data_IF_377177286121
#
_entry.id   IF_377177286121
#
_cell.length_a   1.000
_cell.length_b   1.000
_cell.length_c   1.000
_cell.angle_alpha   90.00
_cell.angle_beta   90.00
_cell.angle_gamma   90.00
#
_symmetry.space_group_name_H-M   'P 1'
#
loop_
_entity.id
_entity.type
_entity.pdbx_description
1 polymer ?
#
# COMPACT_ATOMS: atom_id res chain seq x y z
N UNK A 1 -36.95 29.28 -36.55
CA UNK A 1 -37.35 30.05 -35.85
C UNK A 1 -35.84 30.39 -35.09
N UNK A 2 -34.98 30.96 -36.22
CA UNK A 2 -34.30 32.37 -36.22
C UNK A 2 -34.46 32.79 -34.59
N UNK A 3 -33.31 33.94 -34.21
CA UNK A 3 -32.78 34.76 -35.42
C UNK A 3 -31.63 35.24 -34.21
N UNK A 4 -30.48 35.03 -35.16
CA UNK A 4 -29.71 35.99 -35.54
C UNK A 4 -29.51 37.51 -34.94
N UNK A 5 -28.57 38.27 -34.59
CA UNK A 5 -28.38 39.36 -34.54
C UNK A 5 -26.59 39.73 -34.65
N UNK A 6 -25.43 39.64 -35.24
CA UNK A 6 -25.42 40.94 -36.36
C UNK A 6 -24.64 42.19 -35.84
N UNK A 7 -23.98 42.54 -35.84
CA UNK A 7 -22.88 43.96 -35.76
C UNK A 7 -23.57 44.90 -36.30
N UNK A 8 -22.97 46.19 -35.92
CA UNK A 8 -21.77 47.08 -36.97
C UNK A 8 -20.85 47.71 -36.02
N UNK A 9 -19.89 48.03 -36.61
CA UNK A 9 -19.15 48.71 -37.02
C UNK A 9 -18.62 50.39 -37.13
N UNK A 10 -16.88 49.72 -37.11
CA UNK A 10 -16.15 50.90 -37.46
C UNK A 10 -16.61 52.73 -37.83
N UNK A 11 -15.28 53.38 -38.10
CA UNK A 11 -13.83 53.12 -38.22
C UNK A 11 -13.76 55.08 -37.36
N UNK A 12 -11.99 54.77 -37.36
CA UNK A 12 -11.65 56.58 -37.26
C UNK A 12 -10.68 56.38 -36.92
N UNK A 13 -9.67 56.95 -38.04
CA UNK A 13 -8.44 57.09 -37.96
C UNK A 13 -7.98 58.52 -37.11
N UNK A 14 -6.51 58.08 -36.79
CA UNK A 14 -5.60 59.57 -36.86
C UNK A 14 -4.33 59.02 -35.85
N UNK A 15 -3.01 58.52 -36.45
CA UNK A 15 -1.97 59.73 -37.00
C UNK A 15 -1.33 60.54 -36.11
N UNK A 16 -0.15 59.87 -36.22
CA UNK A 16 1.31 60.81 -35.05
C UNK A 16 1.51 60.22 -33.09
N UNK A 17 2.39 60.13 -33.46
CA UNK A 17 4.06 60.17 -33.63
C UNK A 17 5.35 59.60 -33.09
N UNK A 18 5.80 59.50 -33.78
CA UNK A 18 7.37 59.24 -33.05
C UNK A 18 8.01 59.45 -31.44
N UNK A 19 8.18 58.19 -31.61
CA UNK A 19 8.90 58.29 -29.76
C UNK A 19 9.63 57.26 -29.66
N UNK A 20 10.57 57.22 -29.94
CA UNK A 20 11.77 56.34 -29.78
C UNK A 20 12.08 56.24 -28.31
N UNK A 21 11.62 55.43 -28.20
CA UNK A 21 12.46 55.42 -25.87
C UNK A 21 12.97 54.03 -26.45
N UNK A 22 14.21 53.60 -26.36
CA UNK A 22 14.77 52.23 -25.71
C UNK A 22 14.44 52.09 -24.59
N UNK A 23 14.02 51.17 -24.34
CA UNK A 23 13.65 50.18 -23.30
C UNK A 23 15.09 49.41 -23.12
N UNK A 24 16.12 49.96 -21.63
CA UNK A 24 17.14 49.31 -21.04
C UNK A 24 16.70 48.15 -20.52
N UNK A 25 15.82 47.11 -20.52
CA UNK A 25 15.21 46.37 -19.88
C UNK A 25 14.59 45.10 -19.70
N UNK A 26 15.50 44.42 -20.93
CA UNK A 26 15.03 43.08 -21.79
C UNK A 26 16.17 42.24 -21.96
N UNK A 27 16.92 42.30 -19.99
CA UNK A 27 18.43 41.66 -20.22
C UNK A 27 18.89 40.93 -18.84
N UNK A 28 18.07 40.91 -18.10
CA UNK A 28 18.87 40.57 -16.67
C UNK A 28 17.60 39.56 -16.03
N UNK A 29 16.41 38.85 -16.12
CA UNK A 29 15.76 37.88 -15.62
C UNK A 29 16.83 36.43 -15.65
N UNK A 30 17.55 35.88 -16.47
CA UNK A 30 18.46 34.93 -16.30
C UNK A 30 18.94 34.93 -15.58
N UNK A 31 20.21 35.61 -15.16
CA UNK A 31 20.97 35.68 -13.94
C UNK A 31 20.95 35.99 -12.65
N UNK A 32 19.27 36.17 -12.26
CA UNK A 32 19.05 36.58 -10.34
C UNK A 32 18.81 34.49 -10.71
N UNK A 33 18.31 34.10 -11.31
CA UNK A 33 18.59 33.08 -10.65
C UNK A 33 19.89 32.05 -10.11
N UNK A 34 20.62 31.94 -10.76
CA UNK A 34 22.05 31.64 -11.09
C UNK A 34 22.47 31.94 -9.25
N UNK A 35 22.11 33.46 -8.71
CA UNK A 35 22.79 34.14 -7.74
C UNK A 35 22.08 33.67 -5.97
N UNK A 36 20.84 33.14 -6.15
CA UNK A 36 20.04 32.85 -5.29
C UNK A 36 20.63 31.32 -4.35
N UNK A 37 21.02 30.82 -5.79
CA UNK A 37 21.94 29.41 -5.07
C UNK A 37 23.16 29.64 -4.08
N UNK A 38 24.09 30.38 -4.75
CA UNK A 38 25.38 30.87 -4.58
C UNK A 38 25.26 31.63 -2.84
N UNK A 39 24.02 32.39 -2.64
CA UNK A 39 23.70 33.52 -1.61
C UNK A 39 23.09 32.75 -0.58
N UNK A 40 22.22 31.39 -0.80
CA UNK A 40 21.73 30.47 0.15
C UNK A 40 22.82 29.90 0.51
N UNK A 41 24.21 29.16 -0.55
CA UNK A 41 25.11 27.99 0.09
C UNK A 41 26.05 29.56 1.14
N UNK A 42 26.04 30.34 1.03
CA UNK A 42 26.93 31.50 1.75
C UNK A 42 26.28 31.76 3.29
N UNK A 43 24.90 31.99 3.06
CA UNK A 43 24.05 32.65 4.42
C UNK A 43 23.77 31.08 5.39
N UNK A 44 24.06 29.79 4.45
CA UNK A 44 23.38 28.48 5.52
C UNK A 44 24.67 27.29 5.21
N UNK A 45 25.52 27.61 5.32
CA UNK A 45 26.97 25.97 5.13
C UNK A 45 26.55 25.02 5.64
N UNK A 46 25.97 24.88 6.94
CA UNK A 46 25.51 23.92 7.78
C UNK A 46 24.56 23.58 6.97
N UNK A 47 23.51 24.13 6.58
CA UNK A 47 22.41 23.29 5.69
C UNK A 47 22.90 22.37 4.58
N UNK A 48 23.71 22.85 3.87
CA UNK A 48 24.07 22.36 2.54
C UNK A 48 24.97 21.22 2.89
N UNK A 49 26.01 21.71 4.10
CA UNK A 49 26.66 20.32 4.68
C UNK A 49 25.82 19.04 4.78
N UNK A 50 24.97 19.22 6.01
CA UNK A 50 23.86 18.25 6.21
C UNK A 50 23.28 17.70 5.06
N UNK A 51 22.62 18.48 4.29
CA UNK A 51 22.47 17.80 2.81
C UNK A 51 23.24 16.80 2.42
N UNK A 52 24.47 16.93 2.05
CA UNK A 52 25.18 16.33 1.24
C UNK A 52 25.26 15.03 1.97
N UNK A 53 25.29 15.15 3.76
CA UNK A 53 25.75 13.97 4.00
C UNK A 53 24.74 13.36 4.26
N UNK A 54 23.13 13.68 4.36
CA UNK A 54 22.11 12.51 4.10
C UNK A 54 21.88 12.14 2.85
N UNK A 55 22.32 13.05 1.55
CA UNK A 55 22.30 11.95 0.75
C UNK A 55 23.61 10.96 0.12
N UNK A 56 24.64 11.07 0.60
CA UNK A 56 25.73 10.44 0.87
C UNK A 56 25.39 9.25 1.84
N UNK A 57 24.74 9.74 3.01
CA UNK A 57 24.20 8.23 3.44
C UNK A 57 23.17 7.39 2.98
N UNK A 58 22.17 8.12 2.12
CA UNK A 58 21.26 6.92 1.51
C UNK A 58 22.01 6.56 0.38
N UNK A 59 23.18 7.23 -0.30
CA UNK A 59 24.04 6.78 -1.42
C UNK A 59 24.54 5.25 -0.68
N UNK A 60 25.18 5.18 0.33
CA UNK A 60 25.92 4.29 1.10
C UNK A 60 25.16 3.23 1.11
N UNK A 61 23.35 3.77 1.72
CA UNK A 61 22.74 2.25 2.21
C UNK A 61 22.16 1.82 1.13
N UNK A 62 21.92 2.58 -0.47
CA UNK A 62 21.30 1.53 -1.05
C UNK A 62 22.63 1.17 -2.11
N UNK A 63 23.73 1.59 -2.29
CA UNK A 63 24.68 0.84 -2.33
C UNK A 63 24.91 -0.29 -1.48
N UNK A 64 25.13 -0.83 -0.37
CA UNK A 64 24.78 -1.63 0.63
C UNK A 64 23.62 -3.16 0.59
N UNK A 65 22.79 -1.96 0.39
CA UNK A 65 21.44 -3.27 -0.08
C UNK A 65 21.56 -3.65 -1.94
N UNK A 66 21.92 -3.13 -2.51
CA UNK A 66 22.42 -3.75 -3.55
C UNK A 66 23.37 -4.68 -3.79
N UNK A 67 24.60 -4.35 -2.84
CA UNK A 67 25.81 -5.02 -2.74
C UNK A 67 25.15 -6.81 -2.04
N UNK A 68 24.70 -6.48 -0.87
CA UNK A 68 24.02 -7.73 -0.12
C UNK A 68 23.00 -8.41 -1.09
N UNK A 69 22.07 -8.05 -1.74
CA UNK A 69 21.31 -8.60 -2.81
C UNK A 69 21.82 -9.31 -3.82
N UNK A 70 23.29 -9.04 -4.03
CA UNK A 70 23.47 -9.62 -5.12
C UNK A 70 24.08 -10.47 -4.10
N UNK A 71 25.04 -10.28 -3.58
CA UNK A 71 25.49 -11.83 -2.26
C UNK A 71 24.73 -13.20 -2.23
N UNK A 72 23.34 -12.75 -2.08
CA UNK A 72 22.20 -13.56 -1.83
C UNK A 72 21.82 -14.25 -3.01
N UNK A 73 21.79 -13.30 -3.96
CA UNK A 73 21.71 -14.19 -5.55
C UNK A 73 22.93 -15.25 -5.66
N UNK A 74 23.67 -14.65 -6.04
CA UNK A 74 24.81 -15.88 -5.97
C UNK A 74 24.65 -16.79 -5.64
N UNK A 75 24.61 -16.77 -4.01
CA UNK A 75 24.52 -17.88 -3.14
C UNK A 75 23.31 -18.48 -3.52
N UNK A 76 22.24 -18.18 -3.79
CA UNK A 76 21.59 -19.16 -4.52
C UNK A 76 21.45 -19.80 -5.60
N UNK A 77 22.24 -18.97 -6.57
CA UNK A 77 22.26 -19.64 -8.03
C UNK A 77 23.43 -20.97 -7.83
N UNK A 78 24.08 -20.43 -6.54
CA UNK A 78 25.52 -21.54 -6.62
C UNK A 78 24.67 -22.72 -5.45
N UNK A 79 23.82 -22.41 -5.12
CA UNK A 79 23.22 -23.86 -4.05
C UNK A 79 22.33 -24.11 -5.52
N UNK A 80 21.44 -23.60 -5.88
CA UNK A 80 21.22 -24.51 -7.42
C UNK A 80 21.38 -25.26 -8.30
N UNK A 81 22.75 -24.98 -8.19
CA UNK A 81 23.64 -25.17 -9.32
C UNK A 81 24.64 -26.76 -8.81
N UNK A 82 24.74 -26.50 -7.21
CA UNK A 82 24.98 -27.61 -6.55
C UNK A 82 24.20 -29.27 -6.10
N UNK A 83 22.76 -28.35 -6.87
CA UNK A 83 21.44 -29.66 -6.67
C UNK A 83 21.96 -30.17 -8.11
N UNK A 84 21.54 -31.50 -7.82
CA UNK A 84 21.22 -32.72 -9.08
C UNK A 84 19.64 -32.30 -9.78
N UNK A 85 19.80 -32.52 -11.17
CA UNK A 85 18.55 -32.34 -11.86
C UNK A 85 17.09 -33.19 -11.34
N UNK A 86 17.40 -34.20 -10.68
CA UNK A 86 16.48 -35.12 -9.79
C UNK A 86 15.95 -34.22 -8.61
N UNK A 87 17.17 -33.78 -7.98
CA UNK A 87 16.69 -33.22 -6.59
C UNK A 87 15.78 -31.45 -6.83
N UNK A 88 16.32 -30.80 -7.80
CA UNK A 88 15.78 -29.88 -8.48
C UNK A 88 14.36 -30.16 -8.94
N UNK A 89 13.95 -31.17 -9.45
CA UNK A 89 12.93 -31.33 -10.25
C UNK A 89 11.54 -31.59 -8.70
N UNK A 90 12.49 -32.77 -8.04
CA UNK A 90 11.46 -32.99 -6.65
C UNK A 90 11.54 -31.82 -5.84
N UNK A 91 12.20 -30.67 -5.98
CA UNK A 91 11.80 -28.91 -5.08
C UNK A 91 10.67 -28.28 -5.83
N UNK A 92 11.28 -28.33 -7.34
CA UNK A 92 9.97 -27.70 -7.75
C UNK A 92 8.58 -28.46 -7.78
N UNK A 93 8.63 -30.10 -7.90
CA UNK A 93 7.09 -30.68 -7.43
C UNK A 93 6.83 -30.11 -6.29
N UNK A 94 7.65 -29.88 -5.17
CA UNK A 94 6.90 -29.70 -3.90
C UNK A 94 6.06 -28.07 -3.81
N UNK A 95 7.09 -27.34 -4.06
CA UNK A 95 6.52 -25.76 -4.48
C UNK A 95 5.45 -25.76 -5.30
N UNK A 96 5.39 -26.54 -6.30
CA UNK A 96 3.96 -26.68 -7.16
C UNK A 96 3.22 -27.02 -6.13
N UNK A 97 3.15 -28.11 -5.80
CA UNK A 97 2.16 -29.20 -5.06
C UNK A 97 1.47 -27.78 -3.73
N UNK A 98 2.63 -26.87 -3.39
CA UNK A 98 2.11 -26.09 -1.76
C UNK A 98 1.15 -25.34 -2.46
N UNK A 99 1.49 -24.28 -4.08
CA UNK A 99 1.18 -23.25 -4.57
C UNK A 99 -0.29 -24.01 -4.75
N UNK A 100 -0.49 -25.01 -5.38
CA UNK A 100 -1.74 -25.69 -5.94
C UNK A 100 -2.73 -25.69 -4.65
N UNK A 101 -2.04 -26.40 -3.74
CA UNK A 101 -2.82 -26.28 -2.26
C UNK A 101 -3.51 -25.10 -1.73
N UNK A 102 -2.56 -24.11 -1.66
CA UNK A 102 -3.05 -22.63 -1.03
C UNK A 102 -3.95 -22.27 -1.93
N UNK A 103 -3.99 -22.05 -3.73
CA UNK A 103 -5.20 -21.66 -4.84
C UNK A 103 -6.16 -22.59 -4.27
N UNK A 104 -6.28 -23.84 -4.46
CA UNK A 104 -7.82 -24.71 -3.87
C UNK A 104 -7.91 -24.60 -2.52
N UNK A 105 -7.61 -24.43 -1.49
CA UNK A 105 -7.94 -23.77 -0.22
C UNK A 105 -8.79 -22.61 -0.54
N UNK A 106 -8.25 -21.60 -1.38
CA UNK A 106 -8.22 -19.89 -1.37
C UNK A 106 -10.22 -20.23 -2.51
N UNK A 107 -9.94 -21.04 -3.31
CA UNK A 107 -11.34 -21.50 -3.76
C UNK A 107 -12.00 -21.80 -2.96
N UNK A 108 -11.69 -22.87 -2.34
CA UNK A 108 -12.94 -23.52 -1.35
C UNK A 108 -13.52 -22.68 -0.32
N UNK A 109 -12.49 -21.50 0.02
CA UNK A 109 -12.96 -20.82 1.08
C UNK A 109 -14.04 -19.73 0.34
N UNK A 110 -13.76 -19.45 -0.59
CA UNK A 110 -14.44 -18.68 -1.27
C UNK A 110 -16.14 -18.97 -1.88
N UNK A 111 -16.18 -20.46 -2.19
CA UNK A 111 -17.10 -21.36 -2.36
C UNK A 111 -18.15 -21.26 -1.11
N UNK A 112 -17.37 -21.45 -0.13
CA UNK A 112 -18.38 -21.94 1.54
C UNK A 112 -18.72 -20.55 1.91
N UNK A 113 -18.16 -19.20 1.68
CA UNK A 113 -18.60 -17.95 2.06
C UNK A 113 -19.62 -17.74 0.96
N UNK A 114 -19.74 -18.12 0.10
CA UNK A 114 -21.00 -17.81 -0.95
C UNK A 114 -22.47 -18.46 -0.43
N UNK A 115 -21.53 -19.98 -0.25
CA UNK A 115 -22.94 -20.77 0.52
C UNK A 115 -23.67 -20.58 1.99
N UNK A 116 -22.39 -20.29 2.83
CA UNK A 116 -23.08 -19.43 4.54
C UNK A 116 -24.29 -19.22 4.11
N UNK A 117 -24.97 -19.46 4.91
CA UNK A 117 -26.81 -19.15 4.96
C UNK A 117 -26.36 -18.03 6.83
N UNK A 118 -25.92 -18.44 7.62
CA UNK A 118 -25.54 -17.54 8.48
C UNK A 118 -24.72 -16.73 8.42
N UNK A 119 -25.05 -14.95 8.74
CA UNK A 119 -23.64 -13.55 8.94
C UNK A 119 -22.59 -14.41 9.68
N UNK A 120 -21.72 -13.60 8.39
CA UNK A 120 -19.94 -14.32 8.54
C UNK A 120 -19.45 -13.10 7.67
N UNK A 121 -17.90 -12.87 7.94
CA UNK A 121 -17.44 -11.91 7.34
C UNK A 121 -16.57 -12.92 6.08
N UNK A 122 -16.40 -12.35 5.04
CA UNK A 122 -15.67 -12.17 4.02
C UNK A 122 -14.29 -11.17 3.45
N UNK A 123 -13.05 -11.87 3.50
CA UNK A 123 -11.77 -10.93 3.54
C UNK A 123 -11.20 -11.36 2.32
N UNK A 124 -11.20 -10.42 1.19
CA UNK A 124 -10.74 -10.87 0.16
C UNK A 124 -9.13 -9.63 -0.04
N UNK A 125 -8.15 -10.65 0.22
CA UNK A 125 -6.91 -10.38 0.37
C UNK A 125 -6.12 -9.56 -0.90
N UNK A 126 -7.38 -9.88 -2.02
CA UNK A 126 -6.18 -9.50 -3.54
C UNK A 126 -7.03 -8.33 -3.35
N UNK A 127 -8.17 -7.74 -2.95
CA UNK A 127 -8.92 -6.29 -2.75
C UNK A 127 -8.40 -5.53 -1.76
N UNK A 128 -8.16 -5.84 -1.00
CA UNK A 128 -7.68 -4.94 0.52
C UNK A 128 -9.31 -4.18 1.02
N UNK A 129 -10.45 -5.95 0.69
CA UNK A 129 -11.94 -5.59 1.28
C UNK A 129 -12.23 -6.87 2.47
N UNK A 130 -13.36 -6.10 3.13
CA UNK A 130 -13.81 -6.64 3.96
C UNK A 130 -15.55 -6.47 3.70
N UNK A 131 -16.63 -7.72 3.50
CA UNK A 131 -17.95 -7.96 3.91
C UNK A 131 -18.42 -8.51 4.61
N UNK A 132 -19.74 -7.91 5.06
CA UNK A 132 -20.55 -8.62 6.36
C UNK A 132 -21.73 -9.28 5.23
N UNK A 133 -21.78 -10.85 5.45
CA UNK A 133 -22.22 -11.16 4.27
C UNK A 133 -23.18 -12.05 4.91
N UNK A 134 -24.67 -12.29 4.83
CA UNK A 134 -25.61 -12.72 4.97
C UNK A 134 -26.51 -13.59 3.41
N UNK A 135 -26.20 -15.09 3.51
CA UNK A 135 -26.88 -15.45 2.18
C UNK A 135 -26.23 -15.14 1.36
N UNK A 136 -25.22 -14.91 0.84
CA UNK A 136 -24.58 -14.80 0.25
C UNK A 136 -24.79 -12.96 -0.31
N UNK A 137 -25.53 -12.42 0.50
CA UNK A 137 -26.37 -10.83 0.53
C UNK A 137 -25.09 -9.96 1.32
N UNK A 138 -24.55 -9.28 0.16
CA UNK A 138 -23.50 -8.14 1.08
C UNK A 138 -24.22 -7.03 1.99
N UNK A 139 -24.30 -7.12 3.35
CA UNK A 139 -24.83 -5.53 3.89
C UNK A 139 -24.01 -4.88 4.56
N UNK A 140 -22.55 -5.16 4.06
CA UNK A 140 -21.40 -3.97 4.37
C UNK A 140 -20.34 -4.13 3.71
N UNK A 141 -19.65 -3.18 3.04
CA UNK A 141 -18.40 -3.51 2.33
C UNK A 141 -17.31 -2.57 2.78
N UNK A 142 -16.21 -3.34 3.35
CA UNK A 142 -15.63 -1.78 3.57
C UNK A 142 -13.83 -1.82 3.90
N UNK A 143 -12.84 -1.14 3.45
CA UNK A 143 -11.71 -0.61 3.04
C UNK A 143 -11.21 -2.01 4.39
N UNK A 144 -10.26 -2.43 4.00
CA UNK A 144 -9.00 -2.77 4.69
C UNK A 144 -7.77 -2.63 4.42
N UNK A 145 -6.58 -3.03 5.46
CA UNK A 145 -5.05 -2.48 4.88
C UNK A 145 -4.68 -3.69 6.22
N UNK A 146 -3.74 -4.98 5.63
CA UNK A 146 -2.54 -6.05 5.79
C UNK A 146 -1.70 -5.18 6.36
N UNK A 147 -1.07 -6.24 7.71
CA UNK A 147 -0.01 -5.88 8.47
C UNK A 147 0.72 -7.18 7.41
N UNK A 148 2.49 -6.63 7.90
CA UNK A 148 3.61 -7.55 7.19
C UNK A 148 3.55 -8.97 7.51
N UNK A 149 3.33 -10.04 6.65
CA UNK A 149 3.68 -11.45 6.71
C UNK A 149 5.24 -11.52 7.54
N UNK A 150 5.26 -11.97 8.17
CA UNK A 150 6.70 -11.96 8.49
C UNK A 150 7.05 -14.00 9.07
N UNK A 151 8.03 -14.13 7.74
CA UNK A 151 8.82 -15.78 7.47
C UNK A 151 9.58 -16.47 9.09
N UNK A 152 9.33 -17.35 9.03
CA UNK A 152 10.33 -17.75 10.29
C UNK A 152 11.44 -17.18 10.06
N UNK A 153 12.12 -16.71 10.93
CA UNK A 153 13.37 -16.19 10.92
C UNK A 153 14.13 -17.51 11.71
N UNK A 154 15.32 -17.60 11.07
CA UNK A 154 15.94 -18.55 11.73
C UNK A 154 16.76 -18.11 13.02
N UNK A 155 17.05 -19.01 13.84
CA UNK A 155 16.74 -18.35 15.38
C UNK A 155 16.24 -17.53 15.93
N UNK A 156 14.73 -17.16 15.78
CA UNK A 156 14.12 -16.48 16.56
C UNK A 156 13.15 -17.20 16.91
N UNK A 157 12.68 -17.23 18.27
CA UNK A 157 11.72 -18.12 19.21
C UNK A 157 9.96 -17.34 18.70
N UNK A 158 10.04 -16.39 17.43
CA UNK A 158 8.60 -15.83 16.90
C UNK A 158 8.13 -16.68 16.49
N UNK A 159 6.93 -16.94 16.56
CA UNK A 159 6.16 -17.60 15.83
C UNK A 159 5.61 -16.89 14.25
N UNK A 160 5.40 -17.67 13.29
CA UNK A 160 5.26 -17.10 11.68
C UNK A 160 3.85 -15.93 11.89
N UNK A 161 4.30 -15.13 11.60
CA UNK A 161 2.89 -13.80 11.80
C UNK A 161 2.54 -14.15 10.44
N UNK A 162 1.66 -14.87 9.97
CA UNK A 162 0.58 -15.07 8.69
C UNK A 162 -0.05 -14.56 8.30
N UNK A 163 -1.20 -13.89 7.07
CA UNK A 163 -2.59 -13.75 7.19
C UNK A 163 -2.93 -14.94 6.92
N UNK A 164 -4.16 -15.42 7.69
CA UNK A 164 -4.56 -16.62 7.30
C UNK A 164 -5.51 -16.93 6.38
N UNK A 165 -5.23 -17.54 5.70
CA UNK A 165 -5.79 -18.25 4.27
C UNK A 165 -7.21 -19.46 4.60
N UNK A 166 -8.46 -19.33 4.05
CA UNK A 166 -9.65 -20.15 4.57
C UNK A 166 -10.57 -19.95 5.77
N UNK A 167 -10.79 -20.64 6.35
CA UNK A 167 -11.89 -20.42 7.15
C UNK A 167 -11.13 -20.34 8.40
N UNK A 168 -11.41 -19.08 9.41
CA UNK A 168 -10.82 -18.59 10.62
C UNK A 168 -12.79 -18.48 11.64
N UNK A 169 -12.49 -18.42 13.26
CA UNK A 169 -13.67 -18.42 14.02
C UNK A 169 -12.84 -17.34 14.67
N UNK A 170 -14.35 -16.17 15.05
CA UNK A 170 -14.34 -15.20 16.42
C UNK A 170 -14.01 -15.70 17.74
N UNK A 171 -12.96 -15.68 18.23
CA UNK A 171 -12.98 -16.22 18.96
C UNK A 171 -13.16 -15.29 20.36
N UNK A 172 -12.40 -14.03 20.63
CA UNK A 172 -12.92 -12.79 21.36
C UNK A 172 -13.21 -10.82 20.60
N UNK A 173 -14.44 -10.54 21.20
CA UNK A 173 -14.64 -9.36 20.69
C UNK A 173 -14.34 -8.77 21.70
N UNK A 174 -13.56 -7.41 21.85
CA UNK A 174 -13.06 -6.38 22.31
C UNK A 174 -13.85 -5.06 21.58
N UNK A 175 -13.94 -3.89 22.16
CA UNK A 175 -14.38 -2.92 21.52
C UNK A 175 -13.93 -2.51 20.21
N UNK A 176 -12.42 -2.33 20.27
CA UNK A 176 -11.68 -1.90 18.67
C UNK A 176 -11.14 -2.96 18.43
N UNK A 177 -11.26 -4.40 18.54
CA UNK A 177 -10.15 -5.96 18.21
C UNK A 177 -11.37 -6.62 18.16
N UNK A 178 -11.27 -7.46 16.94
CA UNK A 178 -11.59 -8.80 16.85
C UNK A 178 -10.30 -9.83 16.89
N UNK A 179 -10.44 -10.61 17.53
CA UNK A 179 -9.48 -11.56 18.04
C UNK A 179 -10.21 -12.96 17.01
N UNK A 180 -9.56 -13.40 16.23
CA UNK A 180 -9.40 -14.72 15.94
C UNK A 180 -9.40 -16.14 16.57
N UNK A 181 -9.29 -17.10 16.17
CA UNK A 181 -8.76 -18.55 16.79
C UNK A 181 -6.97 -18.64 16.27
N UNK A 182 -6.82 -18.24 15.48
CA UNK A 182 -5.34 -18.77 14.69
C UNK A 182 -4.35 -17.59 15.49
N UNK A 183 -5.36 -16.95 16.24
CA UNK A 183 -4.29 -15.63 17.63
C UNK A 183 -4.02 -14.66 15.98
N UNK A 184 -4.30 -14.00 15.06
CA UNK A 184 -4.72 -12.94 14.41
C UNK A 184 -5.86 -11.87 14.90
N UNK A 185 -5.85 -10.59 14.42
CA UNK A 185 -6.65 -9.89 14.88
C UNK A 185 -7.36 -9.12 13.59
N UNK A 186 -8.75 -8.57 13.80
CA UNK A 186 -8.83 -7.33 12.78
C UNK A 186 -9.02 -6.24 13.64
N UNK A 187 -8.41 -4.98 13.62
CA UNK A 187 -8.22 -3.92 14.59
C UNK A 187 -9.17 -3.16 13.72
N UNK A 188 -9.75 -1.96 14.71
CA UNK A 188 -9.80 -0.51 14.36
C UNK A 188 -8.92 0.31 14.16
N UNK A 189 -8.67 0.98 12.69
CA UNK A 189 -7.59 1.92 13.05
C UNK A 189 -8.43 3.22 14.13
N UNK A 190 -7.27 3.94 14.34
CA UNK A 190 -7.17 5.37 15.02
C UNK A 190 -8.61 6.50 14.73
N UNK A 191 -8.63 6.09 13.56
CA UNK A 191 -9.31 7.15 12.17
C UNK A 191 -10.48 6.39 11.89
N UNK A 192 -11.46 7.78 11.20
CA UNK A 192 -12.64 6.52 10.43
C UNK A 192 -11.86 5.57 9.14
N UNK A 193 -10.64 6.38 8.73
CA UNK A 193 -10.68 5.95 7.48
C UNK A 193 -9.52 5.14 7.73
N UNK A 194 -9.21 3.73 7.73
CA UNK A 194 -8.16 2.69 7.78
C UNK A 194 -6.85 3.07 6.94
N UNK A 195 -6.74 3.68 5.76
CA UNK A 195 -5.52 4.21 5.26
C UNK A 195 -5.05 5.79 5.62
N UNK A 196 -5.60 6.37 6.37
CA UNK A 196 -5.48 7.69 7.42
C UNK A 196 -4.89 7.48 8.39
N UNK A 197 -4.68 5.82 8.73
CA UNK A 197 -3.73 5.53 9.81
C UNK A 197 -2.47 5.12 9.88
N UNK A 198 -1.87 6.35 10.28
CA UNK A 198 -0.07 6.15 9.89
C UNK A 198 0.68 4.86 11.45
N UNK A 199 -0.02 4.50 12.00
CA UNK A 199 0.86 3.34 12.65
C UNK A 199 0.72 1.88 12.16
N UNK A 200 1.95 1.77 12.79
CA UNK A 200 2.54 0.05 12.27
C UNK A 200 1.34 -0.85 12.31
N UNK A 201 0.57 -1.80 11.82
CA UNK A 201 -0.40 -2.76 11.54
C UNK A 201 0.88 -4.03 12.46
N UNK A 202 0.47 -4.60 13.49
CA UNK A 202 0.81 -6.31 13.69
C UNK A 202 1.16 -6.81 12.79
N UNK A 203 2.39 -7.38 12.31
CA UNK A 203 2.37 -9.06 11.56
C UNK A 203 1.23 -9.72 11.68
N UNK A 204 0.63 -10.00 10.21
CA UNK A 204 -0.40 -10.70 10.27
C UNK A 204 -1.87 -10.55 10.99
N UNK A 205 -2.11 -9.19 11.24
CA UNK A 205 -3.40 -8.46 11.62
C UNK A 205 -3.74 -8.10 10.25
N UNK A 206 -5.37 -7.39 10.43
CA UNK A 206 -6.00 -6.43 9.33
C UNK A 206 -6.64 -5.67 9.99
N UNK A 207 -6.25 -4.43 9.14
CA UNK A 207 -7.17 -2.95 10.52
C UNK A 207 -8.02 -2.65 9.43
N UNK A 208 -9.58 -1.55 9.98
CA UNK A 208 -10.34 -1.61 8.99
C UNK A 208 -10.38 0.36 9.88
N UNK A 209 -11.91 1.05 9.06
CA UNK A 209 -11.77 2.14 9.80
C UNK A 209 -12.84 1.95 11.41
N UNK A 210 -12.34 2.76 12.23
CA UNK A 210 -12.70 2.62 13.01
C UNK A 210 -14.41 3.14 13.16
N UNK A 211 -15.05 3.82 12.08
CA UNK A 211 -16.53 3.85 11.83
C UNK A 211 -16.75 2.65 11.55
N UNK A 212 -16.05 1.59 10.11
CA UNK A 212 -16.14 0.54 10.23
C UNK A 212 -16.55 -0.76 10.86
N UNK A 213 -15.67 -0.68 11.96
CA UNK A 213 -15.71 -1.10 13.22
C UNK A 213 -16.79 -1.15 14.11
N UNK A 214 -17.05 0.24 14.47
CA UNK A 214 -18.13 0.54 15.34
C UNK A 214 -19.39 0.02 14.56
N UNK A 215 -19.68 0.14 13.11
CA UNK A 215 -20.43 -0.27 12.35
C UNK A 215 -21.31 -2.27 12.40
N UNK A 216 -20.10 -2.66 12.53
CA UNK A 216 -20.33 -4.14 12.20
C UNK A 216 -19.96 -4.91 13.66
N UNK A 217 -19.55 -4.68 14.94
CA UNK A 217 -19.08 -5.03 16.24
C UNK A 217 -20.64 -5.36 16.24
N UNK A 218 -21.77 -4.58 16.67
CA UNK A 218 -22.82 -5.08 17.44
C UNK A 218 -24.09 -6.23 16.91
N UNK A 219 -22.98 -6.81 15.15
CA UNK A 219 -23.57 -7.75 14.72
C UNK A 219 -22.75 -8.75 14.67
N UNK A 220 -21.42 -8.76 15.42
CA UNK A 220 -20.51 -9.69 15.38
C UNK A 220 -20.90 -11.03 16.58
N UNK A 221 -21.03 -11.90 16.89
CA UNK A 221 -20.66 -13.26 17.78
C UNK A 221 -19.92 -14.06 18.11
N UNK A 222 -19.22 -14.27 19.22
CA UNK A 222 -18.35 -15.40 18.99
C UNK A 222 -18.51 -16.46 18.58
N UNK A 223 -17.49 -17.34 17.69
CA UNK A 223 -18.32 -18.29 16.98
C UNK A 223 -18.21 -17.98 15.76
N UNK A 224 -18.67 -16.59 15.47
CA UNK A 224 -19.40 -16.32 13.56
C UNK A 224 -17.71 -16.39 12.83
N UNK A 225 -17.95 -17.26 11.41
CA UNK A 225 -17.14 -17.72 10.92
C UNK A 225 -16.23 -16.24 10.04
N UNK A 226 -15.30 -16.76 9.82
CA UNK A 226 -14.43 -15.38 8.41
C UNK A 226 -13.56 -16.62 7.73
N UNK A 227 -13.67 -15.80 6.70
CA UNK A 227 -13.69 -16.66 5.58
C UNK A 227 -12.32 -15.60 4.95
N UNK A 228 -11.05 -16.27 4.46
CA UNK A 228 -10.44 -15.29 3.86
C UNK A 228 -9.76 -15.85 2.59
N UNK A 229 -9.62 -15.01 1.37
CA UNK A 229 -9.20 -15.62 0.24
C UNK A 229 -9.01 -14.57 -0.72
#
# INVERSE_FOLDING_TARGET
MESSNKTPGGPGDSIFETGSRRDPGKGREGDRRRGKWRDFRLAYPGFVFTLILALLAILTLDGFLIYKRSAYTEEVTRLRGAMTEAERAKTDAIVRAEEDKARIALELAKRQAKLEKTLHLSIALDSGRIYLEREGAILREMAALFGPETGITPGSDSLPAVIPRGQQTVARLESNKIVLEGGNAIEAATTDVASADTTPIPPGNVRIGLTDMKAIQPNLTRGMRVYFY
#
